data_IF_044113002472
#
_entry.id   IF_044113002472
#
_cell.length_a   1.000
_cell.length_b   1.000
_cell.length_c   1.000
_cell.angle_alpha   90.00
_cell.angle_beta   90.00
_cell.angle_gamma   90.00
#
_symmetry.space_group_name_H-M   'P 1'
#
loop_
_entity.id
_entity.type
_entity.pdbx_description
1 polymer ?
#
# COMPACT_ATOMS: atom_id res chain seq x y z
N UNK A 1 -110.26 -16.00 -19.02
CA UNK A 1 -110.21 -16.94 -17.87
C UNK A 1 -109.89 -18.24 -18.79
N UNK A 2 -108.75 -19.03 -18.53
CA UNK A 2 -107.28 -19.29 -18.09
C UNK A 2 -106.12 -20.02 -18.93
N UNK A 3 -105.21 -19.89 -18.75
CA UNK A 3 -104.18 -20.87 -18.79
C UNK A 3 -103.75 -21.11 -20.04
N UNK A 4 -102.46 -21.64 -20.30
CA UNK A 4 -100.88 -22.14 -19.20
C UNK A 4 -100.01 -21.92 -20.05
N UNK A 5 -98.88 -21.80 -20.04
CA UNK A 5 -97.08 -21.57 -20.70
C UNK A 5 -96.87 -22.99 -20.17
N UNK A 6 -96.05 -23.67 -21.03
CA UNK A 6 -94.91 -24.12 -20.38
C UNK A 6 -93.19 -23.84 -20.87
N UNK A 7 -92.63 -23.74 -19.97
CA UNK A 7 -91.27 -22.99 -19.86
C UNK A 7 -90.21 -24.37 -20.51
N UNK A 8 -89.41 -23.65 -21.16
CA UNK A 8 -88.05 -24.16 -21.28
C UNK A 8 -86.88 -23.51 -19.96
N UNK A 9 -86.63 -24.51 -19.43
CA UNK A 9 -85.56 -23.64 -18.07
C UNK A 9 -84.00 -23.85 -19.26
N UNK A 10 -83.34 -22.69 -19.13
CA UNK A 10 -81.58 -22.22 -19.67
C UNK A 10 -81.47 -22.28 -17.79
N UNK A 11 -80.11 -23.00 -17.34
CA UNK A 11 -79.38 -22.75 -16.60
C UNK A 11 -78.42 -20.98 -16.80
N UNK A 12 -78.10 -20.47 -15.40
CA UNK A 12 -76.85 -19.41 -15.48
C UNK A 12 -75.94 -20.32 -15.38
N UNK A 13 -74.96 -19.97 -16.20
CA UNK A 13 -73.04 -19.77 -15.87
C UNK A 13 -73.11 -18.71 -15.06
N UNK A 14 -72.36 -19.18 -13.96
CA UNK A 14 -71.52 -18.18 -13.07
C UNK A 14 -69.87 -17.03 -13.45
N UNK A 15 -69.93 -16.13 -13.74
CA UNK A 15 -68.89 -15.23 -14.00
C UNK A 15 -69.02 -14.46 -13.63
N UNK A 16 -68.23 -14.56 -12.09
CA UNK A 16 -67.37 -13.82 -11.03
C UNK A 16 -66.08 -13.89 -10.60
N UNK A 17 -65.46 -14.62 -11.62
CA UNK A 17 -63.61 -15.00 -11.39
C UNK A 17 -62.74 -13.97 -12.02
N UNK A 18 -63.42 -13.53 -13.31
CA UNK A 18 -62.46 -13.01 -13.86
C UNK A 18 -62.56 -11.08 -13.63
N UNK A 19 -63.09 -10.95 -13.46
CA UNK A 19 -62.94 -9.29 -12.40
C UNK A 19 -61.96 -9.58 -11.52
N UNK A 20 -62.18 -10.32 -10.74
CA UNK A 20 -61.51 -10.46 -9.16
C UNK A 20 -59.70 -10.40 -9.57
N UNK A 21 -59.36 -11.01 -11.11
CA UNK A 21 -58.05 -11.28 -11.30
C UNK A 21 -57.67 -10.25 -12.38
N UNK A 22 -58.14 -9.82 -12.66
CA UNK A 22 -57.99 -8.45 -13.56
C UNK A 22 -57.36 -6.87 -12.88
N UNK A 23 -58.23 -6.98 -11.59
CA UNK A 23 -57.93 -6.09 -10.26
C UNK A 23 -56.39 -6.37 -9.42
N UNK A 24 -56.39 -7.49 -9.32
CA UNK A 24 -54.97 -7.98 -8.75
C UNK A 24 -53.48 -7.90 -9.55
N UNK A 25 -53.95 -8.30 -11.21
CA UNK A 25 -52.76 -7.92 -12.06
C UNK A 25 -52.63 -6.15 -12.18
N UNK A 26 -53.55 -5.23 -11.94
CA UNK A 26 -53.34 -3.75 -12.13
C UNK A 26 -52.59 -3.40 -10.72
N UNK A 27 -53.00 -3.98 -9.70
CA UNK A 27 -52.73 -3.68 -8.40
C UNK A 27 -51.07 -4.02 -8.32
N UNK A 28 -50.63 -5.11 -8.74
CA UNK A 28 -48.91 -5.67 -9.14
C UNK A 28 -48.41 -4.94 -10.54
N UNK A 29 -48.94 -4.63 -10.79
CA UNK A 29 -48.06 -3.56 -11.98
C UNK A 29 -48.02 -2.29 -11.45
N UNK A 30 -48.67 -1.38 -10.78
CA UNK A 30 -48.31 -0.49 -9.53
C UNK A 30 -48.15 -0.42 -8.87
N UNK A 31 -47.75 -1.46 -7.87
CA UNK A 31 -46.78 -1.28 -7.06
C UNK A 31 -45.08 -1.51 -7.65
N UNK A 32 -45.28 -2.48 -8.89
CA UNK A 32 -43.70 -2.96 -9.59
C UNK A 32 -43.49 -1.41 -9.91
N UNK A 33 -44.46 -0.36 -10.31
CA UNK A 33 -43.80 0.70 -11.09
C UNK A 33 -43.54 1.79 -10.40
N UNK A 34 -44.07 1.78 -9.08
CA UNK A 34 -43.98 2.38 -7.82
C UNK A 34 -42.60 1.95 -7.17
N UNK A 35 -42.15 1.00 -7.44
CA UNK A 35 -41.08 0.34 -6.36
C UNK A 35 -39.92 0.70 -7.87
N UNK A 36 -39.92 0.46 -8.92
CA UNK A 36 -39.40 1.02 -9.94
C UNK A 36 -38.88 2.61 -10.20
N UNK A 37 -39.73 3.54 -9.54
CA UNK A 37 -39.78 4.70 -9.67
C UNK A 37 -38.94 5.26 -8.11
N UNK A 38 -39.37 4.42 -7.11
CA UNK A 38 -38.63 4.58 -5.70
C UNK A 38 -37.22 4.18 -6.29
N UNK A 39 -36.64 2.94 -7.54
CA UNK A 39 -35.32 2.78 -7.37
C UNK A 39 -34.71 3.65 -8.67
N UNK A 40 -35.54 4.52 -9.89
CA UNK A 40 -35.11 5.08 -10.31
C UNK A 40 -34.63 6.46 -9.66
N UNK A 41 -35.55 6.94 -9.36
CA UNK A 41 -35.46 8.45 -8.20
C UNK A 41 -34.51 8.79 -6.73
N UNK A 42 -34.77 7.12 -6.21
CA UNK A 42 -33.95 6.74 -4.85
C UNK A 42 -32.76 6.85 -4.84
N UNK A 43 -32.03 6.60 -6.29
CA UNK A 43 -30.83 6.37 -7.13
C UNK A 43 -29.59 7.79 -6.79
N UNK A 44 -30.60 8.91 -6.38
CA UNK A 44 -29.54 10.05 -5.84
C UNK A 44 -29.16 10.33 -4.80
N UNK A 45 -29.81 9.37 -4.02
CA UNK A 45 -29.10 9.59 -2.16
C UNK A 45 -27.71 8.55 -2.88
N UNK A 46 -26.59 9.60 -2.68
CA UNK A 46 -25.62 8.23 -2.65
C UNK A 46 -25.32 7.54 -1.35
N UNK A 47 -25.26 6.54 -1.98
CA UNK A 47 -24.50 5.46 -0.58
C UNK A 47 -23.02 6.26 -0.41
N UNK A 48 -23.47 7.57 0.68
CA UNK A 48 -22.08 7.27 1.34
C UNK A 48 -22.12 5.85 2.46
N UNK A 49 -20.69 5.26 1.43
CA UNK A 49 -19.90 4.40 2.23
C UNK A 49 -19.16 5.09 3.29
N UNK A 50 -19.87 4.59 4.26
CA UNK A 50 -18.63 5.34 5.57
C UNK A 50 -17.62 4.50 5.59
N UNK A 51 -16.58 4.69 4.42
CA UNK A 51 -15.10 4.70 4.75
C UNK A 51 -14.32 5.61 6.14
N UNK A 52 -14.31 5.22 6.86
CA UNK A 52 -12.77 5.67 7.53
C UNK A 52 -12.17 6.26 6.37
N UNK A 53 -12.11 8.13 6.84
CA UNK A 53 -11.62 8.84 5.67
C UNK A 53 -10.36 8.38 5.46
N UNK A 54 -9.53 8.50 4.13
CA UNK A 54 -7.98 8.29 3.80
C UNK A 54 -6.90 8.49 5.26
N UNK A 55 -5.93 7.15 5.42
CA UNK A 55 -4.85 7.50 6.67
C UNK A 55 -4.33 8.76 6.55
N UNK A 56 -4.56 10.29 6.60
CA UNK A 56 -4.10 11.44 6.82
C UNK A 56 -2.64 11.41 7.22
N UNK A 57 -2.07 11.97 7.21
CA UNK A 57 -0.49 12.61 7.85
C UNK A 57 -0.17 11.81 9.36
N UNK A 58 0.34 10.76 10.05
CA UNK A 58 0.52 10.83 11.31
C UNK A 58 1.54 10.92 12.01
N UNK A 59 1.63 11.44 13.10
CA UNK A 59 2.50 11.08 14.23
C UNK A 59 2.71 9.76 15.08
N UNK A 60 3.89 9.07 14.55
CA UNK A 60 3.83 7.97 15.64
C UNK A 60 5.03 8.24 16.49
N UNK A 61 4.68 8.08 17.59
CA UNK A 61 5.58 8.56 19.35
C UNK A 61 5.41 6.80 19.63
N UNK A 62 6.33 6.34 19.93
CA UNK A 62 7.25 4.85 20.32
C UNK A 62 7.09 5.26 22.51
N UNK A 63 6.20 5.04 23.21
CA UNK A 63 6.50 5.30 24.42
C UNK A 63 7.40 4.69 24.94
N UNK A 64 8.76 5.34 25.63
CA UNK A 64 9.44 4.74 26.12
C UNK A 64 9.05 4.24 27.52
N UNK A 65 8.84 2.98 27.66
CA UNK A 65 8.61 1.96 28.79
C UNK A 65 9.78 2.57 29.83
N UNK A 66 8.77 3.43 31.06
CA UNK A 66 9.18 3.84 32.28
C UNK A 66 8.53 2.57 33.06
N UNK A 67 9.28 1.59 33.36
CA UNK A 67 9.01 0.00 34.50
C UNK A 67 7.59 -0.28 34.61
N UNK A 68 7.32 -1.21 34.09
CA UNK A 68 6.13 -2.85 34.28
C UNK A 68 4.93 -1.90 34.36
N UNK A 69 4.64 -2.50 32.93
CA UNK A 69 3.78 -3.35 32.92
C UNK A 69 3.22 -4.00 31.30
N UNK A 70 3.28 -4.92 30.94
CA UNK A 70 3.36 -5.26 29.58
C UNK A 70 2.46 -5.30 28.66
N UNK A 71 2.11 -4.17 28.74
CA UNK A 71 1.11 -4.09 27.23
C UNK A 71 1.79 -2.68 26.55
N UNK A 72 2.13 -3.14 25.66
CA UNK A 72 2.74 -2.01 24.67
C UNK A 72 1.40 -1.38 24.07
N UNK A 73 1.22 -0.19 24.35
CA UNK A 73 0.20 0.46 23.91
C UNK A 73 0.35 1.10 22.05
N UNK A 74 0.20 0.66 21.67
CA UNK A 74 0.48 1.08 19.99
C UNK A 74 -0.71 1.32 19.97
N UNK A 75 -1.84 2.38 19.55
CA UNK A 75 -3.48 2.59 19.87
C UNK A 75 -4.13 2.21 20.22
N UNK A 76 -5.07 3.44 20.81
CA UNK A 76 -6.51 2.16 22.00
C UNK A 76 -6.97 0.93 21.35
N UNK A 77 -6.64 -0.02 22.39
CA UNK A 77 -7.47 -1.12 22.10
C UNK A 77 -8.99 -0.14 21.26
N UNK A 78 -9.49 -0.66 20.01
CA UNK A 78 -10.95 -0.22 19.27
C UNK A 78 -10.52 0.42 18.26
N UNK A 79 -9.11 1.53 17.89
CA UNK A 79 -9.31 1.79 16.96
C UNK A 79 -8.95 0.65 15.14
N UNK A 80 -9.59 0.55 14.21
CA UNK A 80 -9.89 0.06 13.00
C UNK A 80 -8.37 0.17 12.00
N UNK A 81 -7.66 -0.79 11.98
CA UNK A 81 -6.98 -0.19 11.22
C UNK A 81 -7.04 0.01 9.43
N UNK A 82 -6.72 0.31 8.77
CA UNK A 82 -7.23 1.11 7.22
C UNK A 82 -6.64 -0.25 6.10
N UNK A 83 -7.78 -0.63 5.80
CA UNK A 83 -7.78 -2.03 4.91
C UNK A 83 -7.18 -1.38 3.42
N UNK A 84 -6.40 -2.35 3.04
CA UNK A 84 -5.60 -1.67 1.63
C UNK A 84 -4.80 -3.31 1.19
N UNK A 85 -4.18 -3.44 0.06
CA UNK A 85 -3.98 -4.66 -0.71
C UNK A 85 -2.67 -4.59 -0.18
N UNK A 86 -1.73 -3.60 -0.82
CA UNK A 86 -0.48 -3.07 -0.21
C UNK A 86 0.04 -1.55 0.46
N UNK A 87 1.06 -1.72 1.33
CA UNK A 87 1.08 -0.44 1.75
C UNK A 87 2.81 0.14 1.81
N UNK A 88 2.73 0.99 0.95
CA UNK A 88 4.05 1.64 0.14
C UNK A 88 4.96 2.47 1.10
N UNK A 89 5.58 2.46 1.43
CA UNK A 89 6.20 3.43 2.63
C UNK A 89 7.71 3.70 1.66
N UNK A 90 7.91 5.23 1.59
CA UNK A 90 9.06 6.32 0.73
C UNK A 90 9.78 6.34 2.02
N UNK A 91 11.09 5.91 2.35
CA UNK A 91 12.04 6.16 2.91
C UNK A 91 12.50 8.03 2.36
N UNK A 92 12.61 8.96 3.10
CA UNK A 92 12.80 10.35 2.89
C UNK A 92 13.67 10.79 3.56
N UNK A 93 14.36 12.05 3.72
CA UNK A 93 14.83 12.43 4.62
C UNK A 93 15.08 14.55 4.23
N UNK A 94 15.83 14.82 5.42
CA UNK A 94 15.35 16.25 5.46
C UNK A 94 16.15 17.31 3.97
N UNK A 95 16.93 16.56 3.59
CA UNK A 95 18.21 16.72 2.16
C UNK A 95 16.95 16.08 1.05
N UNK A 96 16.09 15.43 1.26
CA UNK A 96 15.16 14.87 0.11
C UNK A 96 13.92 15.86 -0.22
N UNK A 97 13.46 17.21 0.08
CA UNK A 97 12.85 18.12 -0.05
C UNK A 97 12.62 17.90 -2.18
N UNK A 98 13.47 18.06 -2.38
CA UNK A 98 13.02 18.16 -4.69
C UNK A 98 13.21 16.61 -4.92
N UNK A 99 13.46 15.82 -4.35
CA UNK A 99 13.09 14.51 -4.32
C UNK A 99 11.68 13.70 -4.26
N UNK A 100 10.90 14.42 -3.04
CA UNK A 100 9.40 14.41 -2.76
C UNK A 100 8.96 15.25 -3.75
N UNK A 101 9.32 16.19 -3.85
CA UNK A 101 8.44 17.55 -5.19
C UNK A 101 8.62 17.15 -6.30
N UNK A 102 9.98 15.71 -6.89
CA UNK A 102 9.52 15.25 -8.33
C UNK A 102 8.56 14.27 -8.43
N UNK A 103 8.91 13.59 -7.57
CA UNK A 103 8.04 12.29 -6.91
C UNK A 103 6.80 12.70 -7.13
N UNK A 104 6.07 13.73 -6.10
CA UNK A 104 4.58 14.45 -6.55
C UNK A 104 4.08 15.14 -7.74
N UNK A 105 5.29 15.35 -8.72
CA UNK A 105 4.71 15.63 -10.14
C UNK A 105 4.84 13.98 -11.10
N UNK A 106 4.82 12.87 -10.74
CA UNK A 106 5.47 11.71 -11.29
C UNK A 106 4.24 10.55 -10.85
N UNK A 107 5.04 9.74 -10.18
CA UNK A 107 4.60 8.62 -9.99
C UNK A 107 3.85 8.51 -8.55
N UNK A 108 3.36 9.80 -7.84
CA UNK A 108 2.39 9.80 -6.66
C UNK A 108 1.78 11.50 -6.85
N UNK A 109 1.52 11.72 -7.35
CA UNK A 109 0.34 12.96 -7.33
C UNK A 109 0.09 13.19 -6.00
N UNK A 110 0.90 15.14 -5.71
CA UNK A 110 0.36 15.97 -5.23
C UNK A 110 -0.93 16.17 -4.66
N UNK A 111 -1.66 16.22 -5.26
CA UNK A 111 -3.37 16.38 -4.96
C UNK A 111 -4.29 15.49 -4.20
N UNK A 112 -5.00 15.27 -3.55
CA UNK A 112 -5.15 14.18 -2.25
C UNK A 112 -6.33 13.75 -3.46
N UNK A 113 -7.47 14.26 -4.57
CA UNK A 113 -8.00 13.62 -4.86
C UNK A 113 -6.86 12.74 -5.99
N UNK A 114 -6.20 13.07 -6.56
CA UNK A 114 -5.46 12.37 -7.37
C UNK A 114 -4.37 11.31 -6.55
N UNK A 115 -3.71 11.72 -5.62
CA UNK A 115 -3.47 10.28 -4.81
C UNK A 115 -4.44 9.56 -4.40
N UNK A 116 -5.57 9.46 -4.16
CA UNK A 116 -6.42 8.74 -3.70
C UNK A 116 -7.11 7.97 -5.02
N UNK A 117 -7.37 8.70 -6.29
CA UNK A 117 -7.61 8.11 -7.45
C UNK A 117 -6.41 6.69 -7.87
N UNK A 118 -5.21 7.22 -7.54
CA UNK A 118 -3.79 6.58 -7.86
C UNK A 118 -4.20 5.12 -6.39
N UNK A 119 -4.68 5.50 -5.18
CA UNK A 119 -4.64 4.64 -4.16
C UNK A 119 -6.00 3.60 -4.27
N UNK A 120 -6.78 4.10 -4.86
CA UNK A 120 -8.36 3.08 -5.33
C UNK A 120 -7.89 2.55 -6.47
N UNK A 121 -7.48 2.39 -7.61
CA UNK A 121 -7.24 2.06 -8.81
C UNK A 121 -6.13 1.06 -8.64
N UNK A 122 -4.91 1.29 -7.61
CA UNK A 122 -4.03 0.15 -7.58
C UNK A 122 -3.99 -0.78 -6.29
N UNK A 123 -5.31 -0.21 -5.50
CA UNK A 123 -5.24 -0.86 -4.10
C UNK A 123 -3.96 -0.65 -2.93
N UNK A 124 -2.88 0.33 -3.60
CA UNK A 124 -2.02 0.59 -2.75
C UNK A 124 -2.36 1.71 -2.00
N UNK A 125 -1.40 2.05 -0.67
CA UNK A 125 -1.62 3.28 0.07
C UNK A 125 -0.10 3.79 0.03
N UNK A 126 0.26 4.65 -0.42
CA UNK A 126 1.70 5.22 -0.51
C UNK A 126 1.96 6.56 0.70
N UNK A 127 2.66 6.48 1.18
CA UNK A 127 2.90 7.57 2.15
C UNK A 127 4.71 7.62 2.44
N UNK A 128 5.06 9.42 2.52
CA UNK A 128 6.18 9.09 3.05
C UNK A 128 7.00 9.08 4.28
N UNK A 129 8.26 8.22 4.44
CA UNK A 129 8.34 7.92 5.86
C UNK A 129 9.58 8.96 6.37
N UNK A 130 9.70 9.31 7.31
CA UNK A 130 10.56 10.60 8.12
C UNK A 130 10.63 10.74 9.32
N UNK A 131 11.93 10.24 9.97
CA UNK A 131 11.73 10.46 10.93
C UNK A 131 11.87 12.47 11.55
N UNK A 132 12.37 12.94 12.86
CA UNK A 132 12.69 13.60 13.58
C UNK A 132 14.40 14.44 13.19
N UNK A 133 14.58 15.65 13.26
CA UNK A 133 15.22 16.46 13.29
C UNK A 133 15.37 17.28 14.57
N UNK A 134 16.69 17.31 14.95
CA UNK A 134 17.00 18.25 16.26
C UNK A 134 17.11 20.05 15.69
N UNK A 135 17.47 20.11 14.64
CA UNK A 135 16.75 21.05 13.59
C UNK A 135 15.65 21.89 13.89
N UNK A 136 15.21 23.01 14.58
CA UNK A 136 14.33 23.58 14.31
C UNK A 136 13.58 24.17 12.90
N UNK A 137 14.47 24.64 11.95
CA UNK A 137 13.75 25.15 10.77
C UNK A 137 13.91 24.13 10.13
N UNK A 138 14.59 22.80 9.87
CA UNK A 138 14.41 21.70 9.58
C UNK A 138 12.83 20.94 9.64
N UNK A 139 12.60 21.25 11.06
CA UNK A 139 11.24 20.43 11.48
C UNK A 139 9.77 21.70 10.98
N UNK A 140 10.33 23.05 10.67
CA UNK A 140 9.38 23.70 10.62
C UNK A 140 9.21 23.80 9.34
N UNK A 141 10.21 23.49 8.27
CA UNK A 141 9.85 23.24 6.94
C UNK A 141 8.72 21.88 6.70
N UNK A 142 9.39 21.03 7.37
CA UNK A 142 8.41 19.72 7.29
C UNK A 142 7.18 19.61 8.10
N UNK A 143 6.68 20.38 8.87
CA UNK A 143 5.49 20.87 9.46
C UNK A 143 4.59 21.79 8.35
N UNK A 144 5.37 22.75 7.74
CA UNK A 144 4.65 23.45 6.38
C UNK A 144 4.12 22.51 5.10
N UNK A 145 5.50 21.22 4.76
CA UNK A 145 4.97 20.58 4.04
C UNK A 145 3.73 19.56 4.10
N UNK A 146 3.99 18.65 5.46
CA UNK A 146 2.98 18.05 6.01
C UNK A 146 1.86 19.07 5.89
N UNK A 147 1.27 20.22 6.33
CA UNK A 147 0.54 20.67 6.28
C UNK A 147 -0.38 21.14 5.02
N UNK A 148 0.93 21.16 3.97
CA UNK A 148 0.05 21.42 2.56
C UNK A 148 -0.19 20.00 1.71
N UNK A 149 0.69 18.78 1.83
CA UNK A 149 0.30 17.42 1.71
C UNK A 149 -0.45 16.33 1.92
N UNK A 150 -0.37 16.57 3.21
CA UNK A 150 -0.94 15.31 4.10
C UNK A 150 -0.49 14.08 3.41
N UNK A 151 0.96 13.68 3.27
CA UNK A 151 1.26 12.57 2.45
C UNK A 151 2.38 11.76 3.65
N UNK A 152 2.49 11.78 4.81
CA UNK A 152 3.55 11.59 5.63
C UNK A 152 3.20 10.82 6.41
N UNK A 153 3.94 10.00 7.01
CA UNK A 153 4.44 9.31 8.28
C UNK A 153 5.53 9.73 9.12
N UNK A 154 5.34 10.27 10.17
CA UNK A 154 6.23 10.77 10.90
C UNK A 154 6.61 9.85 12.09
N UNK A 155 8.14 9.17 12.16
CA UNK A 155 8.48 8.83 13.23
C UNK A 155 9.18 9.65 14.17
N UNK A 156 9.21 8.96 15.18
CA UNK A 156 9.83 9.74 16.66
C UNK A 156 11.30 8.87 16.30
N UNK A 157 11.86 8.55 15.77
CA UNK A 157 13.62 8.25 15.09
C UNK A 157 14.68 10.04 14.61
N UNK A 158 15.20 9.96 15.25
CA UNK A 158 16.31 10.98 14.65
C UNK A 158 16.58 10.46 13.44
N UNK A 159 16.43 11.33 12.33
CA UNK A 159 17.11 10.95 10.72
C UNK A 159 18.99 11.13 10.85
N UNK A 160 18.85 10.07 10.18
CA UNK A 160 20.88 9.90 10.30
C UNK A 160 21.15 8.10 9.61
N UNK A 161 22.03 8.52 8.62
CA UNK A 161 22.54 6.99 7.85
C UNK A 161 22.43 6.16 8.20
N UNK A 162 23.16 5.88 9.22
CA UNK A 162 23.48 5.28 10.65
C UNK A 162 22.07 4.44 11.50
N UNK A 163 21.13 5.56 11.63
CA UNK A 163 20.27 5.15 11.84
C UNK A 163 18.97 4.12 11.16
N UNK A 164 19.23 4.12 9.84
CA UNK A 164 18.57 3.38 8.62
C UNK A 164 17.81 2.02 8.83
N UNK A 165 18.76 1.20 9.59
CA UNK A 165 18.16 0.02 10.04
C UNK A 165 16.57 -0.14 11.12
N UNK A 166 17.01 1.12 12.07
CA UNK A 166 16.06 1.56 12.91
C UNK A 166 14.57 2.08 12.60
N UNK A 167 15.34 2.94 11.65
CA UNK A 167 13.90 3.67 11.00
C UNK A 167 13.12 2.79 10.21
N UNK A 168 13.47 1.51 9.65
CA UNK A 168 12.81 0.71 8.84
C UNK A 168 12.54 -0.26 9.70
N UNK A 169 13.04 -0.54 10.61
CA UNK A 169 11.67 -1.23 11.94
C UNK A 169 10.92 -0.62 12.46
N UNK A 170 10.87 0.58 12.44
CA UNK A 170 10.32 1.62 12.82
C UNK A 170 8.90 1.80 11.78
N UNK A 171 9.19 1.83 11.06
CA UNK A 171 8.47 2.16 9.59
C UNK A 171 7.48 0.80 9.84
N UNK A 172 7.94 -0.39 9.33
CA UNK A 172 7.43 -1.03 9.60
C UNK A 172 6.32 -1.42 10.73
N UNK A 173 6.91 -1.54 11.80
CA UNK A 173 5.73 -1.39 12.93
C UNK A 173 4.80 -0.18 12.79
N UNK A 174 5.46 0.78 12.69
CA UNK A 174 3.79 2.11 12.16
C UNK A 174 3.30 1.88 11.13
N UNK A 175 3.39 1.06 10.36
CA UNK A 175 2.53 0.65 8.97
C UNK A 175 2.02 -0.65 9.18
N UNK A 176 2.32 -1.30 10.03
CA UNK A 176 1.23 -2.63 10.70
C UNK A 176 0.72 -2.12 11.55
N UNK A 177 0.67 -1.34 12.43
CA UNK A 177 -0.12 -0.51 13.43
C UNK A 177 -1.30 0.11 12.99
N UNK A 178 -0.94 1.15 11.79
CA UNK A 178 -1.99 1.82 11.15
C UNK A 178 -2.68 1.43 9.88
N UNK A 179 -2.02 0.23 8.98
CA UNK A 179 -2.51 -0.44 8.08
C UNK A 179 -2.71 -2.24 7.96
N UNK A 180 -3.56 -2.32 7.84
CA UNK A 180 -4.14 -4.03 7.88
C UNK A 180 -3.69 -4.06 5.92
N UNK A 181 -2.58 -4.97 6.00
CA UNK A 181 -2.54 -5.21 4.23
C UNK A 181 -1.91 -6.46 4.14
N UNK A 182 -2.03 -7.13 3.05
CA UNK A 182 -1.17 -8.39 2.83
C UNK A 182 0.63 -7.97 2.48
N UNK A 183 0.92 -7.21 2.12
CA UNK A 183 2.87 -7.25 2.02
C UNK A 183 2.38 -5.16 2.16
N UNK A 184 3.69 -4.95 2.81
CA UNK A 184 4.21 -3.81 2.88
C UNK A 184 5.61 -3.57 2.35
N UNK A 185 5.50 -2.63 1.57
CA UNK A 185 6.64 -2.51 0.45
C UNK A 185 7.66 -1.16 1.43
N UNK A 186 8.84 -1.40 1.18
CA UNK A 186 9.63 -0.50 1.33
C UNK A 186 10.61 0.39 0.31
N UNK A 187 9.99 1.18 -0.33
CA UNK A 187 10.76 1.90 -0.97
C UNK A 187 11.74 3.58 -1.06
N UNK A 188 12.80 3.56 -1.50
CA UNK A 188 13.75 4.59 -1.67
C UNK A 188 13.06 5.82 -2.39
N UNK A 189 13.28 7.29 -1.76
CA UNK A 189 12.72 8.06 -2.46
C UNK A 189 14.01 8.63 -3.78
N UNK A 190 14.72 7.84 -4.41
CA UNK A 190 15.35 7.77 -5.57
C UNK A 190 15.06 6.79 -6.90
N UNK A 191 14.16 6.15 -6.47
CA UNK A 191 13.39 5.26 -7.54
C UNK A 191 12.26 5.96 -8.73
N UNK A 192 12.32 5.27 -9.70
CA UNK A 192 11.12 5.54 -10.70
C UNK A 192 10.43 4.18 -10.69
N UNK A 193 8.81 4.39 -9.64
CA UNK A 193 8.17 3.39 -9.55
C UNK A 193 7.13 3.37 -10.38
N UNK A 194 6.34 1.77 -10.86
CA UNK A 194 5.19 1.72 -11.65
C UNK A 194 4.32 1.19 -10.81
N UNK A 195 3.16 1.87 -9.72
CA UNK A 195 2.09 1.24 -8.98
C UNK A 195 2.02 0.49 -9.80
N UNK A 196 1.40 0.24 -11.07
CA UNK A 196 0.28 -0.38 -11.56
C UNK A 196 1.09 -1.82 -11.70
N UNK A 197 2.21 -1.56 -12.11
CA UNK A 197 3.08 -2.97 -12.29
C UNK A 197 3.11 -3.66 -10.29
N UNK A 198 3.60 -3.21 -9.63
CA UNK A 198 3.83 -3.29 -8.38
C UNK A 198 2.39 -3.75 -7.40
N UNK A 199 1.31 -3.00 -7.79
CA UNK A 199 -0.27 -3.66 -7.90
C UNK A 199 -0.12 -5.49 -7.79
N UNK A 200 0.28 -5.32 -9.50
CA UNK A 200 -0.08 -6.71 -10.21
C UNK A 200 0.81 -8.10 -9.41
N UNK A 201 2.21 -7.35 -9.08
CA UNK A 201 3.26 -8.35 -9.25
C UNK A 201 2.76 -8.62 -7.40
N UNK A 202 2.02 -7.80 -6.30
CA UNK A 202 1.59 -8.17 -5.03
C UNK A 202 0.43 -8.99 -5.36
N UNK A 203 -0.59 -8.54 -5.99
CA UNK A 203 -1.21 -9.73 -6.18
C UNK A 203 -1.72 -11.09 -6.74
N UNK A 204 -0.09 -11.52 -7.22
CA UNK A 204 0.11 -12.45 -7.29
C UNK A 204 0.04 -13.64 -6.73
N UNK A 205 -0.97 -14.89 -7.08
CA UNK A 205 -0.96 -16.11 -5.57
C UNK A 205 0.46 -16.48 -5.22
N UNK A 206 0.90 -16.71 -4.24
CA UNK A 206 1.46 -17.13 -3.80
C UNK A 206 1.45 -18.48 -2.79
N UNK A 207 1.98 -19.57 -2.87
CA UNK A 207 1.68 -20.70 -2.13
C UNK A 207 2.28 -20.76 -0.36
N UNK A 208 3.05 -19.76 -0.10
CA UNK A 208 3.67 -19.29 1.06
C UNK A 208 3.07 -17.85 1.76
N UNK A 209 2.73 -17.58 2.89
CA UNK A 209 1.94 -16.73 3.36
C UNK A 209 3.49 -15.68 4.23
N UNK A 210 4.43 -16.21 4.14
CA UNK A 210 6.08 -15.64 4.43
C UNK A 210 6.81 -15.44 3.03
N UNK A 211 6.37 -14.03 2.85
CA UNK A 211 7.17 -14.04 1.50
C UNK A 211 8.18 -12.73 2.00
N UNK A 212 9.33 -12.89 1.57
CA UNK A 212 10.25 -11.52 1.39
C UNK A 212 10.39 -11.53 -0.47
N UNK A 213 9.80 -10.23 -0.52
CA UNK A 213 9.94 -10.15 -2.31
C UNK A 213 10.81 -8.98 -2.97
N UNK A 214 11.53 -9.40 -3.35
CA UNK A 214 12.83 -8.21 -3.86
C UNK A 214 13.39 -8.56 -4.92
N UNK A 215 14.45 -7.62 -5.52
CA UNK A 215 15.55 -8.26 -6.21
C UNK A 215 16.65 -8.79 -5.36
N UNK A 216 17.02 -10.03 -5.63
CA UNK A 216 17.96 -10.73 -4.39
C UNK A 216 19.27 -10.51 -5.24
N UNK A 217 19.95 -10.32 -4.19
CA UNK A 217 21.70 -9.81 -4.78
C UNK A 217 22.80 -10.59 -3.34
N UNK A 218 23.72 -11.13 -4.11
CA UNK A 218 25.05 -11.77 -2.87
C UNK A 218 25.70 -10.16 -3.68
N UNK A 219 26.94 -10.00 -2.19
CA UNK A 219 27.84 -9.10 -2.55
C UNK A 219 28.85 -9.21 -1.42
N UNK A 220 29.87 -8.30 -1.43
CA UNK A 220 30.99 -8.37 -0.73
C UNK A 220 30.99 -7.85 0.44
N UNK A 221 31.25 -8.44 1.96
CA UNK A 221 31.04 -7.67 2.83
C UNK A 221 32.61 -6.61 3.29
N UNK A 222 32.09 -5.35 3.57
CA UNK A 222 32.85 -4.29 3.33
C UNK A 222 33.20 -4.12 4.40
N UNK A 223 34.86 -4.43 4.98
CA UNK A 223 35.72 -4.20 5.99
C UNK A 223 36.54 -3.00 6.27
N UNK A 224 36.75 -2.39 5.05
CA UNK A 224 37.99 -0.79 5.00
C UNK A 224 36.43 0.02 5.62
N UNK A 225 36.94 0.57 7.02
CA UNK A 225 36.08 1.69 7.37
C UNK A 225 35.90 3.02 6.77
N UNK A 226 36.99 3.46 5.42
CA UNK A 226 36.69 4.20 5.24
C UNK A 226 35.86 3.84 3.51
N UNK A 227 35.15 2.77 3.33
CA UNK A 227 34.03 2.45 2.89
C UNK A 227 32.75 3.05 3.06
N UNK A 228 31.91 3.37 2.00
CA UNK A 228 30.61 4.14 2.52
C UNK A 228 29.73 2.90 3.11
N UNK A 229 29.84 1.93 2.98
CA UNK A 229 28.95 0.55 3.71
C UNK A 229 30.00 -0.30 4.61
N UNK A 230 30.97 0.21 5.25
CA UNK A 230 31.82 -0.39 6.17
C UNK A 230 30.85 -1.26 7.40
N UNK A 231 31.43 -2.47 7.45
CA UNK A 231 30.26 -3.46 8.20
C UNK A 231 30.98 -3.24 9.64
N UNK A 232 31.17 -2.74 10.73
CA UNK A 232 32.15 -3.28 11.72
C UNK A 232 31.66 -4.27 12.40
N UNK A 233 30.45 -5.14 11.97
CA UNK A 233 30.69 -6.47 12.91
C UNK A 233 31.19 -7.74 11.81
N UNK A 234 31.83 -6.89 10.98
CA UNK A 234 32.57 -7.88 9.45
C UNK A 234 32.56 -9.08 9.94
N UNK A 235 33.36 -9.31 10.85
CA UNK A 235 34.00 -10.68 11.74
C UNK A 235 33.05 -11.69 12.37
N UNK A 236 31.75 -11.32 12.27
CA UNK A 236 30.76 -11.86 12.56
C UNK A 236 29.84 -12.80 11.18
N UNK A 237 30.52 -12.07 9.68
CA UNK A 237 30.28 -12.15 8.35
C UNK A 237 31.25 -13.44 7.88
N UNK A 238 30.99 -14.09 6.72
CA UNK A 238 32.03 -14.31 5.74
C UNK A 238 32.21 -13.04 4.64
N UNK A 239 33.38 -13.13 3.86
CA UNK A 239 33.71 -12.22 2.98
C UNK A 239 32.57 -12.02 1.77
N UNK A 240 31.49 -12.42 2.39
CA UNK A 240 30.26 -12.54 1.50
C UNK A 240 29.09 -12.19 2.22
N UNK A 241 28.30 -11.14 1.75
CA UNK A 241 26.99 -11.30 2.53
C UNK A 241 25.56 -12.78 2.09
N UNK A 242 24.91 -13.23 2.72
CA UNK A 242 23.84 -13.90 2.32
C UNK A 242 22.95 -13.44 1.41
N UNK A 243 22.28 -13.68 0.85
CA UNK A 243 20.83 -13.84 -0.46
C UNK A 243 20.09 -12.50 0.51
N UNK A 244 19.75 -11.57 0.16
CA UNK A 244 19.24 -10.39 0.24
C UNK A 244 18.91 -9.61 -0.39
N UNK A 245 17.43 -8.92 -0.56
CA UNK A 245 16.94 -7.91 -1.10
C UNK A 245 18.09 -6.65 -1.72
N UNK A 246 17.82 -6.41 -2.72
CA UNK A 246 18.48 -4.81 -2.65
C UNK A 246 17.69 -3.72 -2.24
N UNK A 247 18.58 -2.78 -1.25
CA UNK A 247 18.02 -1.73 -1.17
C UNK A 247 16.78 -0.90 -1.42
N UNK A 248 17.25 -0.63 -2.53
CA UNK A 248 15.76 0.61 -3.11
C UNK A 248 14.67 -0.04 -2.91
N UNK A 249 13.81 -1.04 -3.16
CA UNK A 249 12.70 -1.99 -2.93
C UNK A 249 12.30 -3.30 -2.64
N UNK A 250 12.12 -3.39 -1.82
CA UNK A 250 11.60 -5.03 -1.23
C UNK A 250 10.49 -4.89 -0.58
N UNK A 251 9.29 -6.07 -0.62
CA UNK A 251 8.25 -5.74 -0.11
C UNK A 251 8.13 -7.02 1.00
N UNK A 252 7.51 -7.23 2.03
CA UNK A 252 7.34 -8.04 3.20
C UNK A 252 6.27 -8.07 3.37
N UNK A 253 5.53 -9.26 3.58
CA UNK A 253 4.32 -10.17 3.58
C UNK A 253 3.67 -9.81 5.19
N UNK A 254 2.28 -9.57 5.18
CA UNK A 254 2.16 -9.26 6.12
C UNK A 254 2.03 -10.48 7.34
N UNK A 255 2.46 -11.77 7.51
CA UNK A 255 2.86 -12.66 8.44
C UNK A 255 4.26 -12.10 8.72
N UNK A 256 5.31 -11.61 8.09
CA UNK A 256 6.87 -11.26 8.32
C UNK A 256 7.05 -10.14 9.14
N UNK A 257 5.56 -9.47 8.54
CA UNK A 257 5.48 -7.83 9.93
C UNK A 257 5.31 -7.90 10.55
N UNK A 258 4.16 -8.99 10.77
CA UNK A 258 3.78 -9.36 12.29
C UNK A 258 4.48 -9.81 13.48
N UNK A 259 5.77 -10.70 12.80
CA UNK A 259 6.67 -10.96 13.52
C UNK A 259 7.46 -10.18 13.51
N UNK A 260 7.81 -9.64 12.81
CA UNK A 260 8.97 -8.36 13.23
C UNK A 260 8.18 -7.05 14.43
N UNK A 261 7.12 -6.99 14.43
CA UNK A 261 6.52 -6.12 15.16
C UNK A 261 6.25 -6.93 16.81
N UNK A 262 6.48 -8.25 16.90
CA UNK A 262 6.28 -9.23 18.14
C UNK A 262 8.11 -9.10 18.14
N UNK A 263 8.88 -8.98 17.67
CA UNK A 263 10.60 -9.04 17.96
C UNK A 263 10.74 -8.16 19.25
N UNK A 264 10.94 -8.86 20.35
CA UNK A 264 11.72 -8.34 21.91
C UNK A 264 12.34 -7.26 21.11
N UNK A 265 13.17 -6.17 21.99
CA UNK A 265 13.99 -5.28 21.76
C UNK A 265 15.34 -6.03 21.87
N UNK A 266 16.14 -6.01 20.80
CA UNK A 266 17.30 -6.50 21.29
C UNK A 266 17.61 -7.93 20.95
N UNK A 267 16.24 -9.00 20.15
CA UNK A 267 16.44 -9.96 20.38
C UNK A 267 17.01 -10.28 18.48
N UNK A 268 16.99 -9.68 17.86
CA UNK A 268 17.54 -9.61 16.18
C UNK A 268 18.76 -9.15 16.48
N UNK A 269 19.66 -8.98 15.30
CA UNK A 269 20.88 -8.27 15.06
C UNK A 269 20.74 -7.10 14.27
N UNK A 270 21.54 -6.00 14.47
CA UNK A 270 21.25 -5.02 13.46
C UNK A 270 22.44 -4.98 12.85
N UNK A 271 22.91 -4.75 11.69
CA UNK A 271 24.04 -4.51 10.96
C UNK A 271 24.01 -2.76 10.61
N UNK A 272 25.22 -2.47 10.29
CA UNK A 272 25.17 -1.16 9.46
C UNK A 272 24.23 -0.77 8.22
N UNK A 273 23.95 -1.85 7.23
CA UNK A 273 23.25 -1.87 6.67
C UNK A 273 21.87 -1.84 6.33
N UNK A 274 21.05 -1.52 5.68
CA UNK A 274 19.74 -1.59 6.55
C UNK A 274 19.27 -3.22 5.49
N UNK A 275 19.28 -3.09 4.82
CA UNK A 275 19.44 -3.96 3.64
C UNK A 275 19.52 -5.58 3.77
N UNK A 276 21.04 -5.44 4.48
CA UNK A 276 21.68 -6.64 5.10
C UNK A 276 20.69 -6.95 6.52
N UNK A 277 20.36 -5.74 7.23
CA UNK A 277 19.88 -5.93 8.43
C UNK A 277 18.51 -6.72 8.00
N UNK A 278 18.01 -6.51 7.24
CA UNK A 278 16.29 -6.97 6.72
C UNK A 278 16.66 -8.38 6.38
N UNK A 279 17.90 -8.78 5.42
CA UNK A 279 18.30 -9.94 5.32
C UNK A 279 18.13 -10.62 6.13
N UNK A 280 19.21 -10.34 6.70
CA UNK A 280 19.76 -11.43 8.09
C UNK A 280 18.50 -12.34 8.79
N UNK A 281 17.37 -10.72 9.03
CA UNK A 281 16.22 -11.66 9.68
C UNK A 281 15.08 -12.28 9.37
N UNK A 282 14.91 -11.86 7.47
CA UNK A 282 14.92 -12.96 6.78
C UNK A 282 14.99 -14.35 6.80
N UNK A 283 16.15 -14.41 6.93
CA UNK A 283 17.39 -16.05 7.17
C UNK A 283 16.93 -16.79 8.63
N UNK A 284 16.93 -15.64 9.62
CA UNK A 284 16.43 -16.30 10.65
C UNK A 284 15.47 -17.02 11.30
N UNK A 285 14.22 -15.95 10.11
CA UNK A 285 12.93 -16.40 10.30
C UNK A 285 12.73 -17.51 9.82
N UNK A 286 13.14 -18.02 8.54
CA UNK A 286 13.10 -19.10 7.52
C UNK A 286 12.12 -18.79 6.40
N UNK A 287 11.83 -17.28 5.82
CA UNK A 287 10.86 -16.57 5.23
C UNK A 287 11.73 -17.01 3.83
N UNK A 288 10.51 -17.18 2.82
CA UNK A 288 10.83 -17.11 1.58
C UNK A 288 11.31 -16.25 0.44
N UNK A 289 12.33 -16.42 0.19
CA UNK A 289 12.73 -14.85 -0.47
C UNK A 289 12.15 -15.36 -2.17
N UNK A 290 12.11 -14.77 -2.53
CA UNK A 290 11.28 -14.55 -3.74
C UNK A 290 12.04 -13.37 -4.95
N UNK A 291 12.98 -13.64 -5.80
CA UNK A 291 13.93 -12.39 -6.52
C UNK A 291 12.78 -12.48 -7.53
N UNK A 292 12.88 -11.60 -7.71
CA UNK A 292 12.03 -10.49 -8.73
C UNK A 292 12.75 -9.32 -9.52
N UNK A 293 12.88 -9.42 -10.66
CA UNK A 293 14.11 -8.70 -11.60
C UNK A 293 13.43 -7.41 -12.00
N UNK A 294 12.13 -7.58 -12.21
CA UNK A 294 11.14 -6.24 -12.50
C UNK A 294 10.98 -4.89 -11.21
N UNK A 295 12.04 -5.34 -9.69
CA UNK A 295 12.03 -4.58 -9.28
C UNK A 295 13.69 -3.91 -8.83
N UNK A 296 14.48 -4.00 -10.00
CA UNK A 296 15.51 -3.87 -10.24
C UNK A 296 15.94 -3.46 -11.63
N UNK A 297 14.82 -2.66 -12.39
CA UNK A 297 15.05 -2.98 -14.15
C UNK A 297 16.32 -1.37 -14.13
N UNK A 298 17.33 -1.29 -15.04
CA UNK A 298 18.06 -0.02 -15.33
C UNK A 298 17.30 0.76 -16.19
N UNK A 299 16.00 0.43 -17.33
CA UNK A 299 15.25 1.02 -18.17
C UNK A 299 14.17 0.54 -17.93
N UNK A 300 12.74 1.46 -17.83
CA UNK A 300 11.35 0.71 -18.14
C UNK A 300 11.35 0.31 -19.35
N UNK A 301 10.80 -0.89 -18.79
CA UNK A 301 9.92 -2.52 -20.25
C UNK A 301 8.88 -1.90 -19.79
N UNK A 302 8.23 -3.11 -20.34
CA UNK A 302 6.74 -3.35 -20.30
C UNK A 302 6.57 -3.92 -18.79
N UNK A 303 7.52 -4.67 -18.60
CA UNK A 303 6.98 -5.75 -17.11
C UNK A 303 8.02 -4.66 -16.01
N UNK A 304 8.75 -3.82 -16.04
CA UNK A 304 9.62 -3.26 -15.17
C UNK A 304 8.96 -2.21 -14.05
N UNK A 305 8.70 -3.00 -12.62
CA UNK A 305 8.07 -2.08 -11.01
C UNK A 305 9.09 -1.08 -11.02
N UNK A 306 10.19 -1.25 -10.98
CA UNK A 306 11.18 -0.36 -10.27
C UNK A 306 12.16 0.35 -11.56
N UNK A 307 12.42 1.22 -11.47
CA UNK A 307 13.54 1.85 -11.80
C UNK A 307 14.83 2.48 -11.77
N UNK A 308 15.52 1.76 -11.96
CA UNK A 308 17.12 2.66 -10.91
C UNK A 308 18.49 2.49 -11.56
N UNK A 309 19.17 3.72 -11.36
CA UNK A 309 20.61 2.98 -12.44
C UNK A 309 21.77 2.29 -11.81
N UNK A 310 21.01 0.65 -11.42
CA UNK A 310 21.92 -0.21 -11.24
C UNK A 310 23.10 -0.46 -12.42
N UNK A 311 24.76 -0.57 -11.78
CA UNK A 311 25.38 -0.25 -10.57
C UNK A 311 25.80 0.98 -10.40
N UNK A 312 25.65 1.88 -11.41
CA UNK A 312 25.88 3.09 -11.22
C UNK A 312 25.85 4.17 -10.00
N UNK A 313 24.41 3.64 -9.17
CA UNK A 313 24.05 4.70 -8.21
C UNK A 313 23.32 3.71 -7.59
N UNK A 314 23.08 3.91 -6.48
CA UNK A 314 22.17 3.24 -4.83
C UNK A 314 20.93 3.38 -5.63
N UNK A 315 20.24 4.45 -6.31
CA UNK A 315 19.12 4.65 -6.46
C UNK A 315 19.30 4.97 -8.06
N UNK A 316 18.36 6.63 -8.60
CA UNK A 316 18.89 6.93 -10.27
C UNK A 316 19.78 7.77 -9.65
N UNK A 317 20.38 8.10 -10.57
CA UNK A 317 21.75 9.21 -10.55
C UNK A 317 20.79 10.73 -10.88
N UNK A 318 21.14 11.37 -10.12
CA UNK A 318 20.47 12.93 -10.30
C UNK A 318 19.23 12.81 -10.17
N UNK A 319 18.02 12.03 -8.89
CA UNK A 319 17.08 11.79 -9.18
C UNK A 319 15.53 12.45 -9.13
N UNK A 320 15.85 13.81 -8.70
CA UNK A 320 15.25 14.89 -8.59
C UNK A 320 14.53 15.73 -10.36
N UNK A 321 16.19 15.13 -11.18
CA UNK A 321 15.66 15.44 -13.01
C UNK A 321 15.51 13.91 -13.07
N UNK A 322 15.54 13.00 -12.93
CA UNK A 322 15.90 12.04 -13.82
C UNK A 322 14.27 11.36 -13.54
N UNK A 323 13.91 11.12 -12.28
CA UNK A 323 12.35 10.97 -12.11
C UNK A 323 11.32 11.86 -13.23
N UNK A 324 11.61 13.60 -13.64
CA UNK A 324 11.02 13.66 -14.65
C UNK A 324 11.23 13.03 -15.97
N UNK A 325 12.03 12.90 -16.23
CA UNK A 325 12.37 12.21 -17.65
C UNK A 325 11.73 10.98 -17.95
N UNK A 326 11.96 10.34 -16.93
CA UNK A 326 11.38 8.95 -16.96
C UNK A 326 9.98 9.18 -17.20
N UNK A 327 9.58 9.78 -16.60
CA UNK A 327 8.24 9.91 -16.52
C UNK A 327 7.38 10.65 -17.73
N UNK A 328 8.43 11.08 -18.47
CA UNK A 328 7.62 11.56 -20.29
C UNK A 328 8.00 10.58 -21.07
N UNK A 329 8.70 9.33 -20.41
CA UNK A 329 8.61 8.49 -21.75
C UNK A 329 7.31 7.40 -21.98
N UNK A 330 7.08 7.15 -22.85
CA UNK A 330 5.78 6.11 -22.95
C UNK A 330 6.01 4.88 -22.55
N UNK A 331 7.11 4.59 -22.60
CA UNK A 331 7.41 3.47 -21.90
C UNK A 331 7.03 3.21 -20.56
N UNK A 332 7.20 4.01 -19.95
CA UNK A 332 7.26 4.39 -18.02
C UNK A 332 6.03 4.54 -17.79
N UNK A 333 5.04 5.57 -18.59
CA UNK A 333 4.32 6.05 -17.92
C UNK A 333 2.90 5.94 -18.72
N UNK A 334 2.74 5.22 -20.20
CA UNK A 334 2.18 5.08 -20.67
C UNK A 334 1.34 3.69 -21.19
N UNK A 335 2.33 2.84 -20.92
CA UNK A 335 2.22 1.90 -21.41
C UNK A 335 1.00 0.67 -20.74
N UNK A 336 0.84 0.03 -21.99
CA UNK A 336 -0.52 -1.31 -21.10
C UNK A 336 -0.02 -1.85 -20.06
N UNK A 337 -0.86 -2.02 -19.15
CA UNK A 337 -0.40 -2.87 -17.96
C UNK A 337 -0.76 -4.49 -17.96
N UNK A 338 -1.82 -4.78 -19.02
CA UNK A 338 -1.07 -6.20 -19.45
C UNK A 338 -0.86 -6.04 -20.87
N UNK A 339 -0.55 -7.02 -21.37
CA UNK A 339 -0.46 -7.54 -22.90
C UNK A 339 -1.61 -8.02 -23.49
N UNK A 340 -1.95 -7.24 -24.58
CA UNK A 340 -3.02 -7.58 -25.16
C UNK A 340 -2.67 -8.98 -25.33
N UNK A 341 -3.72 -9.67 -25.40
CA UNK A 341 -4.18 -11.47 -25.94
C UNK A 341 -3.73 -11.52 -27.33
N UNK A 342 -2.63 -12.11 -27.78
CA UNK A 342 -2.50 -12.19 -29.17
C UNK A 342 -2.91 -13.83 -29.39
#
# INVERSE_FOLDING_TARGET
MPSSPKFFNARPTHSKRATVALYSFMLIGVAGFVFWLGVVFGARTGFKCGTAGPVKSVRVVWERSRNGDGRGGILSEGQKRHKVMGFVGIQTGFGSVGRRRSLRKTWMPSDHQGLQRLEEATGLAFRFVIGRSKDESKMKELREEVAEFDDFILLDIEEEYSKLPYKTLAFFKAAYALYESEFYVKADDDIYLRPDRLSLLLAKERSHSQTYLGCMKKGPVFTDSKLKWYEPQSNLLGNEYFLHAYGPIYALSADVVASLVALRNNSFRMFSNEDVTIGAWMLAMNVKHENDKSLCSPECTETSVAVWDIPKCSGLCNPEKKLLELHQLESCSKSPTLKEDE
#
